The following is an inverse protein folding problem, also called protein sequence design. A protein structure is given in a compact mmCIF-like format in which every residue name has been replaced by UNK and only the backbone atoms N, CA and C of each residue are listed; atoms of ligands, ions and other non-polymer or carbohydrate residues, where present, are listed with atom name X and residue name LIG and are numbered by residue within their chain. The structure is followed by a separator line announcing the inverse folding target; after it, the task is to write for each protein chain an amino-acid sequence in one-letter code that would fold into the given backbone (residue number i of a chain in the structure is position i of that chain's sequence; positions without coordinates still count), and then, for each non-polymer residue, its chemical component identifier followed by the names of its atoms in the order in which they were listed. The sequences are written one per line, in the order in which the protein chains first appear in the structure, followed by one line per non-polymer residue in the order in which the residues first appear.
data_IF_010713456345
#
_entry.id   IF_010713456345
#
_cell.length_a   1.000
_cell.length_b   1.000
_cell.length_c   1.000
_cell.angle_alpha   90.00
_cell.angle_beta   90.00
_cell.angle_gamma   90.00
#
_symmetry.space_group_name_H-M   'P 1'
#
loop_
_entity.id
_entity.type
_entity.pdbx_description
1 polymer ?
#
# COMPACT_ATOMS: atom_id res chain seq x y z
N UNK A 1 -5.88 -0.34 5.84
CA UNK A 1 -7.21 0.55 6.13
C UNK A 1 -7.04 1.63 7.13
N UNK A 2 -5.59 1.97 7.72
CA UNK A 2 -4.65 2.93 8.76
C UNK A 2 -4.72 4.01 7.72
N UNK A 3 -4.62 3.88 6.83
CA UNK A 3 -4.02 4.80 5.27
C UNK A 3 -5.54 5.87 5.06
N UNK A 4 -6.37 5.30 4.78
CA UNK A 4 -7.47 5.63 4.69
C UNK A 4 -7.88 6.63 5.72
N UNK A 5 -8.22 6.06 6.71
CA UNK A 5 -8.47 6.77 8.28
C UNK A 5 -7.99 8.17 7.99
N UNK A 6 -6.65 7.90 8.47
CA UNK A 6 -5.46 9.05 8.72
C UNK A 6 -5.47 9.93 7.94
N UNK A 7 -5.57 9.88 6.47
CA UNK A 7 -6.01 10.10 5.03
C UNK A 7 -7.09 11.52 5.43
N UNK A 8 -8.23 10.42 5.71
CA UNK A 8 -9.33 11.51 6.02
C UNK A 8 -9.21 12.65 7.05
N UNK A 9 -8.94 11.82 8.51
CA UNK A 9 -8.24 12.76 10.04
C UNK A 9 -7.59 13.84 9.42
N UNK A 10 -5.98 13.83 8.56
CA UNK A 10 -5.56 14.55 8.45
C UNK A 10 -6.28 15.68 7.36
N UNK A 11 -6.76 15.24 6.19
CA UNK A 11 -7.29 16.13 5.65
C UNK A 11 -8.49 17.05 6.17
N UNK A 12 -8.81 16.13 7.28
CA UNK A 12 -10.39 17.33 7.96
C UNK A 12 -9.17 18.41 9.03
N UNK A 13 -8.67 17.71 9.83
CA UNK A 13 -7.57 18.49 10.49
C UNK A 13 -7.11 19.75 10.02
N UNK A 14 -5.85 19.24 8.81
CA UNK A 14 -4.93 20.27 8.19
C UNK A 14 -6.13 21.44 7.83
N UNK A 15 -7.37 21.00 7.06
CA UNK A 15 -8.43 21.49 6.42
C UNK A 15 -8.88 22.68 7.12
N UNK A 16 -9.22 22.85 8.66
CA UNK A 16 -9.63 23.32 9.86
C UNK A 16 -8.66 24.48 9.92
N UNK A 17 -7.19 23.88 9.94
CA UNK A 17 -6.25 24.94 10.70
C UNK A 17 -5.88 25.88 9.64
N UNK A 18 -5.74 25.37 8.36
CA UNK A 18 -5.15 26.11 7.06
C UNK A 18 -5.67 26.21 5.68
N UNK A 19 -6.90 25.65 6.23
CA UNK A 19 -7.66 25.52 4.91
C UNK A 19 -7.88 25.00 3.90
N UNK A 20 -7.67 25.04 2.76
CA UNK A 20 -7.57 24.06 1.57
C UNK A 20 -6.22 23.53 1.15
N UNK A 21 -5.29 24.81 1.84
CA UNK A 21 -3.69 24.28 1.76
C UNK A 21 -3.34 23.17 3.09
N UNK A 22 -3.81 23.04 4.33
CA UNK A 22 -3.81 22.53 5.29
C UNK A 22 -4.36 21.16 5.06
N UNK A 23 -5.58 20.94 4.18
CA UNK A 23 -6.40 20.17 3.89
C UNK A 23 -5.41 18.93 2.98
N UNK A 24 -4.49 19.68 2.00
CA UNK A 24 -4.16 18.88 1.09
C UNK A 24 -2.66 18.04 1.71
N UNK A 25 -2.00 19.18 2.75
CA UNK A 25 -0.70 18.70 3.48
C UNK A 25 -0.88 17.84 4.46
N UNK A 26 -2.42 17.80 5.53
CA UNK A 26 -2.53 16.83 6.21
C UNK A 26 -3.11 15.47 5.50
N UNK A 27 -3.55 15.84 3.99
CA UNK A 27 -3.92 14.30 3.51
C UNK A 27 -2.94 13.86 3.11
N UNK A 28 -1.37 14.59 3.25
CA UNK A 28 -0.01 13.75 2.59
C UNK A 28 0.36 13.32 3.56
N UNK A 29 0.16 13.99 4.68
CA UNK A 29 1.15 13.15 5.81
C UNK A 29 0.11 12.22 6.59
N UNK A 30 -1.58 12.49 6.22
CA UNK A 30 -1.68 11.37 6.94
C UNK A 30 -1.57 9.98 6.13
N UNK A 31 -1.59 10.10 4.84
CA UNK A 31 -1.70 9.31 4.16
C UNK A 31 -0.30 8.34 4.20
N UNK A 32 1.44 9.25 4.31
CA UNK A 32 2.40 8.91 4.03
C UNK A 32 2.55 7.72 6.07
N UNK A 33 2.25 8.20 6.90
CA UNK A 33 1.83 8.10 8.02
C UNK A 33 1.17 6.32 8.07
N UNK A 34 -0.02 6.68 7.95
CA UNK A 34 -1.20 5.75 7.35
C UNK A 34 -0.69 4.75 6.95
N UNK A 35 0.20 4.79 5.45
CA UNK A 35 0.83 3.38 4.42
C UNK A 35 1.99 2.73 5.47
N UNK A 36 2.41 3.34 6.48
CA UNK A 36 3.78 3.21 6.92
C UNK A 36 2.80 2.08 8.26
N UNK A 37 1.86 2.15 8.83
CA UNK A 37 1.55 1.49 9.49
C UNK A 37 0.45 0.68 9.47
N UNK A 38 0.05 0.26 8.00
CA UNK A 38 -0.46 -0.18 7.25
C UNK A 38 0.59 -1.53 6.65
N UNK A 39 1.28 -0.80 6.47
CA UNK A 39 2.78 -1.62 6.34
C UNK A 39 3.09 -2.40 7.31
N UNK A 40 3.32 -1.65 8.57
CA UNK A 40 4.00 -1.99 9.63
C UNK A 40 3.06 -3.49 10.43
N UNK A 41 1.38 -3.12 10.37
CA UNK A 41 0.48 -4.02 10.75
C UNK A 41 -0.02 -4.86 9.77
N UNK A 42 0.21 -4.87 8.16
CA UNK A 42 -0.63 -5.68 7.60
C UNK A 42 0.48 -6.07 6.36
N UNK A 43 1.51 -5.54 6.48
CA UNK A 43 3.67 -5.83 5.25
C UNK A 43 3.56 -7.02 6.69
N UNK A 44 3.59 -6.93 7.68
CA UNK A 44 4.58 -8.04 8.54
C UNK A 44 3.95 -9.70 8.01
N UNK A 45 2.69 -9.74 7.43
CA UNK A 45 2.56 -11.09 7.21
C UNK A 45 3.77 -11.44 5.63
N UNK A 46 4.47 -10.92 5.23
CA UNK A 46 5.05 -10.48 4.20
C UNK A 46 6.83 -11.43 4.19
N UNK A 47 7.39 -11.49 5.49
CA UNK A 47 8.51 -12.08 5.49
C UNK A 47 8.57 -13.28 5.30
N UNK A 48 7.64 -13.98 5.07
CA UNK A 48 7.52 -15.34 4.53
C UNK A 48 7.74 -15.01 2.79
N UNK A 49 8.79 -15.67 2.49
CA UNK A 49 9.12 -15.57 1.28
C UNK A 49 7.47 -15.73 -0.14
N UNK A 50 7.60 -14.91 -0.61
CA UNK A 50 6.42 -14.81 -1.51
C UNK A 50 7.01 -15.78 -2.83
N UNK A 51 6.67 -17.07 -2.13
CA UNK A 51 6.12 -17.98 -3.42
C UNK A 51 5.57 -17.69 -4.30
N UNK A 52 6.18 -17.78 -5.69
CA UNK A 52 5.50 -17.50 -6.76
C UNK A 52 5.73 -18.94 -7.69
N UNK A 53 5.09 -19.82 -7.66
CA UNK A 53 5.21 -20.84 -8.64
C UNK A 53 4.32 -20.19 -9.91
N UNK A 54 5.53 -19.97 -10.67
CA UNK A 54 5.36 -19.90 -12.14
C UNK A 54 5.31 -20.85 -12.74
N UNK A 55 5.17 -21.48 -14.41
CA UNK A 55 4.94 -22.25 -14.85
C UNK A 55 6.36 -23.03 -14.86
N UNK A 56 6.42 -24.38 -14.80
CA UNK A 56 7.61 -24.82 -14.49
C UNK A 56 8.13 -25.29 -16.00
N UNK A 57 9.10 -25.00 -15.91
CA UNK A 57 10.11 -25.19 -17.06
C UNK A 57 10.02 -26.69 -17.74
N UNK A 58 8.97 -27.43 -17.50
CA UNK A 58 8.28 -28.99 -18.24
C UNK A 58 7.13 -28.49 -19.04
N UNK A 59 6.85 -27.04 -18.90
CA UNK A 59 5.09 -26.50 -19.34
C UNK A 59 5.61 -25.38 -20.39
N UNK A 60 6.95 -25.51 -20.97
CA UNK A 60 7.22 -24.25 -22.37
C UNK A 60 6.20 -25.12 -22.86
N UNK A 61 5.60 -24.44 -23.62
CA UNK A 61 4.62 -24.29 -24.89
C UNK A 61 5.88 -24.22 -25.95
N UNK A 62 6.22 -25.09 -26.77
CA UNK A 62 7.12 -25.26 -27.82
C UNK A 62 8.26 -26.25 -28.00
N UNK A 63 8.45 -26.81 -26.22
CA UNK A 63 9.10 -28.01 -25.91
C UNK A 63 8.95 -29.07 -26.40
N UNK A 64 7.78 -29.32 -26.69
CA UNK A 64 7.28 -30.79 -27.29
C UNK A 64 6.86 -30.42 -28.87
N UNK A 65 7.75 -30.99 -29.43
CA UNK A 65 7.43 -31.58 -31.14
C UNK A 65 6.38 -32.78 -31.21
N UNK A 66 5.20 -33.12 -31.25
CA UNK A 66 4.37 -33.97 -31.81
C UNK A 66 4.35 -33.99 -33.06
#
# INVERSE_FOLDING_TARGET
MATLVLQTVGSVVGGMVAGPLGAMAGRALGGLAGAAIDNALLGGGSDAPKVVEGPRLKEIDGLTST
#
